data_IF_497829101925
#
_entry.id   IF_497829101925
#
_cell.length_a   1.000
_cell.length_b   1.000
_cell.length_c   1.000
_cell.angle_alpha   90.00
_cell.angle_beta   90.00
_cell.angle_gamma   90.00
#
_symmetry.space_group_name_H-M   'P 1'
#
loop_
_entity.id
_entity.type
_entity.pdbx_description
1 polymer ?
#
# COMPACT_ATOMS: atom_id res chain seq x y z
N UNK A 1 7.23 -30.66 38.34
CA UNK A 1 5.80 -31.28 37.87
C UNK A 1 5.48 -29.67 37.10
N UNK A 2 6.10 -29.44 36.21
CA UNK A 2 5.86 -28.30 35.21
C UNK A 2 4.90 -28.45 34.14
N UNK A 3 3.44 -27.95 33.67
CA UNK A 3 2.18 -28.51 33.59
C UNK A 3 2.78 -27.34 32.07
N UNK A 4 3.22 -28.45 30.74
CA UNK A 4 3.29 -27.99 29.70
C UNK A 4 1.44 -27.84 29.27
N UNK A 5 1.38 -26.57 29.34
CA UNK A 5 0.33 -26.01 28.42
C UNK A 5 -0.03 -26.48 26.98
N UNK A 6 -0.51 -27.81 26.61
CA UNK A 6 -1.03 -27.79 24.94
C UNK A 6 -1.85 -27.02 24.45
N UNK A 7 -0.69 -26.20 23.54
CA UNK A 7 -1.54 -25.58 22.72
C UNK A 7 -2.10 -26.20 21.68
N UNK A 8 -3.58 -25.89 22.38
CA UNK A 8 -4.83 -26.41 20.92
C UNK A 8 -4.58 -26.06 19.06
N UNK A 9 -4.46 -26.62 18.05
CA UNK A 9 -4.14 -26.52 17.28
C UNK A 9 -5.21 -25.54 16.74
N UNK A 10 -4.87 -24.52 16.26
CA UNK A 10 -5.87 -23.61 15.17
C UNK A 10 -6.64 -24.45 14.64
N UNK A 11 -7.95 -24.17 14.29
CA UNK A 11 -9.03 -24.75 13.58
C UNK A 11 -8.64 -24.55 11.95
N UNK A 12 -8.40 -25.55 11.29
CA UNK A 12 -8.38 -25.35 10.03
C UNK A 12 -9.71 -25.07 9.52
N UNK A 13 -9.88 -24.32 9.02
CA UNK A 13 -11.09 -24.28 7.76
C UNK A 13 -12.09 -25.12 7.49
N UNK A 14 -13.15 -25.30 8.05
CA UNK A 14 -13.72 -27.15 7.37
C UNK A 14 -14.20 -26.39 6.19
N UNK A 15 -14.25 -27.50 5.06
CA UNK A 15 -14.80 -27.01 3.76
C UNK A 15 -16.23 -27.03 3.66
N UNK A 16 -17.07 -26.10 3.40
CA UNK A 16 -18.23 -26.04 3.37
C UNK A 16 -17.96 -24.09 3.21
N UNK A 17 -18.70 -23.68 2.59
CA UNK A 17 -18.87 -22.62 1.80
C UNK A 17 -17.77 -21.75 0.77
N UNK A 18 -17.04 -22.24 -0.28
CA UNK A 18 -16.40 -20.98 -0.74
C UNK A 18 -17.09 -19.63 -0.98
N UNK A 19 -16.38 -18.57 0.05
CA UNK A 19 -17.21 -17.00 -0.54
C UNK A 19 -17.31 -16.50 -1.92
N UNK A 20 -17.68 -16.07 -2.43
CA UNK A 20 -17.77 -16.22 -4.17
C UNK A 20 -17.82 -14.40 -4.28
N UNK A 21 -16.91 -13.96 -4.52
CA UNK A 21 -16.49 -12.14 -4.79
C UNK A 21 -16.71 -11.54 -5.89
N UNK A 22 -17.72 -10.82 -6.35
CA UNK A 22 -17.58 -10.11 -7.90
C UNK A 22 -16.54 -9.14 -7.48
N UNK A 23 -15.54 -8.73 -7.62
CA UNK A 23 -14.50 -7.47 -7.70
C UNK A 23 -14.56 -6.55 -8.93
N UNK A 24 -14.96 -4.96 -8.62
CA UNK A 24 -14.80 -4.18 -9.67
C UNK A 24 -13.59 -2.97 -9.19
N UNK A 25 -12.64 -3.12 -10.19
CA UNK A 25 -11.50 -2.41 -9.94
C UNK A 25 -11.60 -1.45 -11.44
N UNK A 26 -10.98 -0.16 -10.95
CA UNK A 26 -10.12 0.63 -12.58
C UNK A 26 -9.08 0.29 -13.13
N UNK A 27 -8.05 -0.27 -12.48
CA UNK A 27 -6.81 -0.74 -12.76
C UNK A 27 -6.58 -1.90 -12.12
N UNK A 28 -5.68 -3.32 -12.39
CA UNK A 28 -4.80 -4.05 -11.75
C UNK A 28 -3.61 -3.93 -11.31
N UNK A 29 -3.45 -3.46 -10.19
CA UNK A 29 -2.31 -3.11 -9.75
C UNK A 29 -2.08 -3.89 -8.97
N UNK A 30 -0.47 -4.04 -8.40
CA UNK A 30 0.38 -5.11 -8.10
C UNK A 30 -0.26 -5.30 -6.81
N UNK A 31 -0.49 -4.39 -5.84
CA UNK A 31 -1.03 -4.33 -4.31
C UNK A 31 -2.41 -5.42 -5.12
N UNK A 32 -3.45 -5.22 -5.61
CA UNK A 32 -4.68 -5.20 -5.90
C UNK A 32 -4.26 -6.90 -5.69
N UNK A 33 -3.60 -7.59 -7.07
CA UNK A 33 -3.40 -8.49 -7.22
C UNK A 33 -3.24 -9.61 -6.17
N UNK A 34 -2.28 -9.09 -5.48
CA UNK A 34 -1.83 -9.57 -4.38
C UNK A 34 -2.97 -9.75 -2.81
N UNK A 35 -3.76 -8.71 -3.11
CA UNK A 35 -4.64 -8.52 -2.22
C UNK A 35 -5.72 -10.11 -2.83
N UNK A 36 -6.06 -9.88 -4.23
CA UNK A 36 -6.93 -11.17 -4.18
C UNK A 36 -6.39 -12.46 -4.42
N UNK A 37 -4.57 -12.83 -4.68
CA UNK A 37 -3.87 -13.92 -4.29
C UNK A 37 -4.17 -14.40 -2.91
N UNK A 38 -4.28 -13.44 -2.10
CA UNK A 38 -4.22 -13.21 -0.46
C UNK A 38 -5.33 -14.24 -0.11
N UNK A 39 -6.54 -13.65 -0.44
CA UNK A 39 -8.42 -13.83 -0.25
C UNK A 39 -8.43 -15.14 -1.35
N UNK A 40 -7.66 -15.59 -2.39
CA UNK A 40 -7.89 -16.78 -2.91
C UNK A 40 -7.63 -17.99 -1.65
N UNK A 41 -6.17 -18.05 -1.11
CA UNK A 41 -5.41 -18.76 0.07
C UNK A 41 -6.40 -18.69 1.28
N UNK A 42 -7.17 -17.87 1.21
CA UNK A 42 -8.13 -18.67 2.62
C UNK A 42 -9.32 -18.88 1.59
N UNK A 43 -9.60 -19.45 0.88
CA UNK A 43 -10.78 -20.00 0.53
C UNK A 43 -12.13 -18.50 -0.29
N UNK A 44 -11.58 -17.57 -0.50
CA UNK A 44 -12.37 -16.56 -1.11
C UNK A 44 -12.05 -16.92 -2.44
N UNK A 45 -12.73 -17.36 -3.16
CA UNK A 45 -13.47 -17.71 -4.65
C UNK A 45 -13.59 -15.76 -5.42
N UNK A 46 -13.18 -15.23 -6.36
CA UNK A 46 -13.21 -13.95 -6.78
C UNK A 46 -13.02 -14.17 -8.37
N UNK A 47 -13.80 -13.20 -8.81
CA UNK A 47 -14.07 -12.57 -10.26
C UNK A 47 -13.66 -10.95 -10.13
N UNK A 48 -12.93 -10.67 -11.05
CA UNK A 48 -12.22 -9.54 -11.34
C UNK A 48 -12.56 -9.06 -12.64
N UNK A 49 -13.93 -7.71 -12.51
CA UNK A 49 -14.12 -6.79 -13.42
C UNK A 49 -13.20 -5.81 -13.74
N UNK A 50 -12.66 -5.34 -14.65
CA UNK A 50 -11.46 -3.86 -14.68
C UNK A 50 -12.23 -2.95 -15.92
N UNK A 51 -12.91 -1.51 -15.32
CA UNK A 51 -12.93 -0.97 -16.12
C UNK A 51 -12.41 -0.82 -17.46
N UNK A 52 -13.06 -0.92 -18.60
CA UNK A 52 -12.25 -0.91 -20.04
C UNK A 52 -10.93 0.55 -20.31
N UNK A 53 -10.09 0.43 -21.18
CA UNK A 53 -9.26 1.93 -21.03
C UNK A 53 -8.01 1.33 -20.35
N UNK A 54 -6.72 1.94 -20.79
CA UNK A 54 -5.61 1.78 -20.36
C UNK A 54 -5.28 2.97 -19.18
N UNK A 55 -4.74 3.40 -17.93
CA UNK A 55 -4.37 3.87 -17.50
C UNK A 55 -2.55 3.79 -16.81
N UNK A 56 -2.06 4.70 -17.88
CA UNK A 56 -0.91 4.90 -17.72
C UNK A 56 -0.28 5.92 -16.60
N UNK A 57 0.14 5.52 -15.62
CA UNK A 57 0.71 6.61 -14.42
C UNK A 57 1.55 7.78 -14.74
N UNK A 58 2.46 6.84 -15.12
CA UNK A 58 3.70 7.46 -15.93
C UNK A 58 3.48 8.55 -17.07
N UNK A 59 2.41 8.53 -17.92
CA UNK A 59 2.36 9.40 -19.20
C UNK A 59 1.83 10.49 -18.97
N UNK A 60 2.38 11.80 -18.66
CA UNK A 60 1.48 13.05 -18.28
C UNK A 60 0.64 13.26 -19.31
N UNK A 61 0.59 12.69 -20.71
CA UNK A 61 -0.51 12.51 -21.55
C UNK A 61 -1.48 11.28 -21.44
N UNK A 62 -1.32 10.38 -20.81
CA UNK A 62 -2.23 9.18 -20.71
C UNK A 62 -3.40 9.69 -20.85
N UNK A 63 -4.39 8.73 -21.71
CA UNK A 63 -5.98 8.68 -21.94
C UNK A 63 -6.54 8.21 -20.57
N UNK A 64 -6.57 9.45 -19.17
CA UNK A 64 -7.45 8.78 -18.20
C UNK A 64 -8.78 8.77 -18.58
N UNK A 65 -9.22 7.53 -18.35
CA UNK A 65 -10.14 6.90 -18.29
C UNK A 65 -11.91 7.82 -18.08
N UNK A 66 -12.90 8.21 -19.33
CA UNK A 66 -13.84 9.29 -19.12
C UNK A 66 -14.88 8.38 -18.32
N UNK A 67 -16.01 9.40 -18.48
CA UNK A 67 -17.08 9.00 -17.83
C UNK A 67 -17.91 8.05 -18.59
N UNK A 68 -17.64 7.85 -20.22
CA UNK A 68 -17.99 7.06 -20.73
C UNK A 68 -17.66 5.22 -20.80
N UNK A 69 -16.43 5.50 -20.11
CA UNK A 69 -15.97 4.04 -20.09
C UNK A 69 -16.65 3.20 -18.72
N UNK A 70 -16.94 4.39 -18.05
CA UNK A 70 -17.65 4.04 -17.10
C UNK A 70 -19.42 3.65 -17.14
N UNK A 71 -19.92 4.19 -17.91
CA UNK A 71 -20.88 3.96 -18.22
C UNK A 71 -21.35 2.63 -19.77
N UNK A 72 -20.20 2.44 -20.17
CA UNK A 72 -20.10 1.22 -20.94
C UNK A 72 -19.53 -0.21 -20.31
N UNK A 73 -19.09 0.28 -18.97
CA UNK A 73 -18.64 -0.94 -17.55
C UNK A 73 -20.15 -1.62 -17.21
N UNK A 74 -21.01 -0.33 -17.00
CA UNK A 74 -21.93 -0.46 -16.47
C UNK A 74 -22.95 -1.63 -16.61
N UNK A 75 -23.46 -2.21 -18.07
CA UNK A 75 -24.43 -3.21 -18.68
C UNK A 75 -23.60 -4.39 -18.27
N UNK A 76 -22.13 -4.53 -17.67
CA UNK A 76 -21.20 -6.02 -17.48
C UNK A 76 -21.71 -6.17 -16.59
N UNK A 77 -20.97 -4.70 -15.40
CA UNK A 77 -21.42 -5.17 -13.94
C UNK A 77 -22.64 -5.65 -13.86
N UNK A 78 -23.47 -5.33 -14.61
CA UNK A 78 -25.18 -5.20 -13.51
C UNK A 78 -25.44 -7.09 -14.20
N UNK A 79 -25.16 -7.36 -15.13
CA UNK A 79 -24.96 -8.80 -16.00
C UNK A 79 -24.53 -9.65 -14.96
N UNK A 80 -23.37 -9.24 -14.76
CA UNK A 80 -22.84 -10.52 -13.81
C UNK A 80 -23.02 -10.68 -12.05
N UNK A 81 -23.97 -9.22 -12.01
CA UNK A 81 -24.09 -9.45 -10.58
C UNK A 81 -25.29 -9.91 -10.16
N UNK A 82 -25.95 -10.45 -11.69
CA UNK A 82 -26.78 -11.46 -10.99
C UNK A 82 -26.71 -13.00 -11.41
N UNK A 83 -25.04 -13.32 -11.28
CA UNK A 83 -24.01 -14.31 -11.45
C UNK A 83 -24.02 -15.27 -9.69
N UNK A 84 -23.74 -15.99 -9.64
CA UNK A 84 -23.85 -16.66 -7.95
C UNK A 84 -22.33 -16.25 -7.38
N UNK A 85 -22.87 -14.64 -7.03
CA UNK A 85 -21.36 -14.15 -6.50
C UNK A 85 -22.17 -13.74 -5.03
N UNK A 86 -21.71 -13.44 -3.89
CA UNK A 86 -22.38 -13.04 -2.13
C UNK A 86 -22.09 -11.88 -1.89
N UNK A 87 -21.52 -11.07 -2.67
CA UNK A 87 -21.27 -9.86 -2.35
C UNK A 87 -20.92 -9.34 -4.24
N UNK A 88 -20.66 -8.12 -4.13
CA UNK A 88 -19.62 -7.14 -5.03
C UNK A 88 -18.34 -6.42 -3.67
N UNK A 89 -17.51 -6.25 -4.35
CA UNK A 89 -16.62 -5.64 -3.74
C UNK A 89 -16.12 -4.47 -4.77
N UNK A 90 -16.16 -3.48 -4.32
CA UNK A 90 -15.88 -2.05 -5.22
C UNK A 90 -14.42 -1.93 -4.90
N UNK A 91 -13.29 -2.28 -5.68
CA UNK A 91 -12.10 -1.58 -5.27
C UNK A 91 -11.52 -0.01 -5.78
N UNK A 92 -11.66 0.60 -5.25
CA UNK A 92 -11.40 2.13 -5.50
C UNK A 92 -12.88 2.91 -5.83
N UNK A 93 -12.70 4.05 -5.36
CA UNK A 93 -14.19 4.74 -4.82
C UNK A 93 -15.22 5.13 -6.15
N UNK A 94 -14.38 5.66 -7.44
CA UNK A 94 -15.16 5.70 -8.93
C UNK A 94 -15.83 4.17 -9.59
N UNK A 95 -15.62 3.36 -8.96
CA UNK A 95 -15.90 1.64 -9.17
C UNK A 95 -17.60 1.74 -8.22
N UNK A 96 -17.15 2.40 -7.18
CA UNK A 96 -18.62 2.53 -6.18
C UNK A 96 -19.92 2.85 -7.19
N UNK A 97 -20.16 3.93 -7.91
CA UNK A 97 -21.42 4.03 -8.61
C UNK A 97 -21.48 2.90 -9.36
N UNK A 98 -21.03 2.46 -10.03
CA UNK A 98 -21.14 0.76 -11.19
C UNK A 98 -21.70 -0.27 -10.00
N UNK A 99 -21.20 -0.51 -8.71
CA UNK A 99 -21.31 -1.44 -7.81
C UNK A 99 -22.92 -1.02 -7.04
N UNK A 100 -23.18 0.21 -6.37
CA UNK A 100 -24.31 0.36 -6.12
C UNK A 100 -25.93 0.33 -6.71
N UNK A 101 -25.31 0.67 -8.02
CA UNK A 101 -26.99 0.92 -9.23
C UNK A 101 -26.98 -0.21 -9.82
N UNK A 102 -26.59 -1.78 -8.89
CA UNK A 102 -27.18 -2.92 -9.17
C UNK A 102 -28.08 -3.18 -8.25
N UNK A 103 -29.01 -3.39 -8.05
CA UNK A 103 -30.14 -4.33 -6.75
C UNK A 103 -30.06 -5.45 -6.09
N UNK A 104 -28.90 -6.36 -6.22
CA UNK A 104 -28.80 -7.88 -6.11
C UNK A 104 -27.74 -8.05 -5.37
N UNK A 105 -26.92 -7.52 -4.88
CA UNK A 105 -25.82 -7.95 -4.04
C UNK A 105 -25.64 -6.78 -3.06
N UNK A 106 -24.82 -7.23 -1.97
CA UNK A 106 -24.56 -6.22 -1.14
C UNK A 106 -22.93 -5.80 -1.80
N UNK A 107 -22.45 -4.41 -1.13
CA UNK A 107 -21.74 -4.06 -1.51
C UNK A 107 -20.84 -3.38 -0.45
N UNK A 108 -19.31 -3.77 -0.69
CA UNK A 108 -18.19 -3.41 0.39
C UNK A 108 -17.27 -2.18 -0.73
N UNK A 109 -17.16 -1.05 -0.35
CA UNK A 109 -16.56 -0.34 -1.21
C UNK A 109 -15.12 0.08 -0.02
N UNK A 110 -14.05 -0.41 -1.14
CA UNK A 110 -12.35 -0.01 -0.77
C UNK A 110 -11.89 1.38 -1.41
N UNK A 111 -11.67 2.64 -0.05
CA UNK A 111 -10.81 3.73 -0.73
C UNK A 111 -9.78 3.25 -0.20
N UNK A 112 -8.85 4.26 -1.81
CA UNK A 112 -7.26 3.66 -1.33
C UNK A 112 -6.24 4.89 -1.59
N UNK A 113 -7.16 6.29 -0.86
CA UNK A 113 -6.66 8.04 -1.11
C UNK A 113 -6.69 8.48 -1.88
N UNK A 114 -5.93 8.84 -3.35
CA UNK A 114 -6.58 9.18 -4.37
C UNK A 114 -7.82 9.21 -5.00
N UNK A 115 -8.79 8.27 -4.43
CA UNK A 115 -10.20 8.46 -4.65
C UNK A 115 -10.81 9.16 -3.61
N UNK A 116 -10.25 9.38 -2.65
CA UNK A 116 -10.65 10.19 -1.30
C UNK A 116 -10.45 12.16 -1.25
N UNK A 117 -8.78 12.03 -1.94
CA UNK A 117 -8.46 12.90 -2.12
C UNK A 117 -8.17 13.96 -3.11
N UNK A 118 -9.06 13.10 -4.31
CA UNK A 118 -8.95 13.55 -5.51
C UNK A 118 -9.69 14.18 -6.16
N UNK A 119 -9.93 14.63 -7.31
CA UNK A 119 -10.82 15.39 -8.19
C UNK A 119 -12.06 14.73 -8.08
N UNK A 120 -12.50 13.75 -7.22
CA UNK A 120 -13.45 12.93 -7.45
C UNK A 120 -14.20 12.37 -6.30
N UNK A 121 -13.31 13.10 -5.17
CA UNK A 121 -13.19 12.64 -3.92
C UNK A 121 -15.07 13.13 -3.57
N UNK A 122 -15.91 13.51 -3.52
CA UNK A 122 -17.78 13.65 -3.24
C UNK A 122 -18.57 12.35 -4.02
N UNK A 123 -17.73 11.93 -5.19
CA UNK A 123 -18.68 10.87 -5.61
C UNK A 123 -17.71 9.36 -4.70
N UNK A 124 -16.99 9.48 -4.09
CA UNK A 124 -16.13 8.71 -3.27
C UNK A 124 -17.03 8.36 -1.77
N UNK A 125 -17.33 9.94 -1.19
CA UNK A 125 -17.95 10.04 0.04
C UNK A 125 -19.69 9.35 -0.23
N UNK A 126 -20.15 9.98 -1.36
CA UNK A 126 -20.98 9.76 -1.20
C UNK A 126 -21.58 7.80 -1.75
N UNK A 127 -20.72 7.24 -2.23
CA UNK A 127 -20.65 6.00 -2.36
C UNK A 127 -20.28 5.24 -0.96
N UNK A 128 -20.07 5.93 -0.34
CA UNK A 128 -19.16 5.25 0.71
C UNK A 128 -20.79 5.28 1.85
N UNK A 129 -21.58 6.34 1.64
CA UNK A 129 -22.77 6.94 2.49
C UNK A 129 -23.73 5.84 2.21
N UNK A 130 -23.54 4.87 1.16
CA UNK A 130 -24.45 3.84 0.12
C UNK A 130 -24.17 2.22 0.35
N UNK A 131 -22.73 2.23 0.64
CA UNK A 131 -22.18 0.98 0.77
C UNK A 131 -22.64 0.09 2.19
N UNK A 132 -22.38 -1.19 1.99
CA UNK A 132 -22.94 -1.99 3.36
C UNK A 132 -21.68 -1.96 4.25
N UNK A 133 -20.51 -1.58 4.02
CA UNK A 133 -19.25 -1.51 4.46
C UNK A 133 -18.60 -1.01 3.67
N UNK A 134 -17.40 -0.04 4.41
CA UNK A 134 -16.08 0.85 3.67
C UNK A 134 -14.96 0.38 4.39
N UNK A 135 -13.97 0.45 3.46
CA UNK A 135 -12.59 -0.16 4.04
C UNK A 135 -11.86 0.86 3.49
N UNK A 136 -10.90 1.85 4.30
CA UNK A 136 -10.27 2.47 3.94
C UNK A 136 -8.56 2.03 4.79
N UNK A 137 -7.77 2.93 4.22
CA UNK A 137 -5.94 2.73 4.57
C UNK A 137 -5.63 3.18 5.96
N UNK A 138 -6.36 4.13 6.13
CA UNK A 138 -5.51 4.89 7.43
C UNK A 138 -6.69 5.41 8.64
N UNK A 139 -6.42 5.41 9.76
CA UNK A 139 -7.45 6.33 10.38
C UNK A 139 -7.36 7.80 9.95
N UNK A 140 -6.29 8.82 9.27
CA UNK A 140 -6.88 9.80 8.89
C UNK A 140 -7.89 9.75 7.49
N UNK A 141 -7.84 8.16 7.20
CA UNK A 141 -8.83 8.34 5.92
C UNK A 141 -10.45 8.39 6.20
N UNK A 142 -10.35 7.62 7.72
CA UNK A 142 -11.58 6.78 8.33
C UNK A 142 -12.26 7.88 8.65
N UNK A 143 -11.61 8.83 9.01
CA UNK A 143 -11.84 10.47 9.86
C UNK A 143 -12.23 10.98 8.67
N UNK A 144 -12.03 11.12 7.73
CA UNK A 144 -12.54 12.24 6.03
C UNK A 144 -13.32 11.39 6.01
N UNK A 145 -14.03 10.10 6.35
CA UNK A 145 -14.89 9.37 5.16
C UNK A 145 -16.14 9.63 6.38
N UNK A 146 -17.45 9.96 5.60
CA UNK A 146 -18.93 10.77 6.44
C UNK A 146 -19.53 9.21 6.42
N UNK A 147 -18.68 7.64 6.69
CA UNK A 147 -19.44 6.67 7.09
C UNK A 147 -18.70 5.87 8.06
N UNK A 148 -19.18 4.71 8.99
CA UNK A 148 -18.22 3.89 9.53
C UNK A 148 -17.30 3.12 8.71
N UNK A 149 -16.06 3.20 9.15
CA UNK A 149 -14.87 2.66 8.17
C UNK A 149 -14.37 1.04 8.98
N UNK A 150 -13.78 0.14 8.07
CA UNK A 150 -12.90 -0.75 8.57
C UNK A 150 -11.10 -0.16 8.23
N UNK A 151 -10.21 0.15 8.74
CA UNK A 151 -9.01 0.30 8.90
C UNK A 151 -8.43 -1.00 8.18
N UNK A 152 -7.85 -1.03 6.99
CA UNK A 152 -7.49 -2.20 6.61
C UNK A 152 -6.71 -1.79 5.46
N UNK A 153 -5.36 -1.79 5.91
CA UNK A 153 -4.64 -1.22 4.65
C UNK A 153 -3.77 -2.43 4.05
N UNK A 154 -3.40 -2.03 2.76
CA UNK A 154 -2.79 -2.92 1.82
C UNK A 154 -1.99 -4.01 2.87
N UNK A 155 -1.42 -5.33 2.44
CA UNK A 155 -0.79 -6.49 2.88
C UNK A 155 0.42 -6.08 2.33
N UNK A 156 1.67 -6.23 3.16
CA UNK A 156 2.82 -6.42 2.37
C UNK A 156 3.56 -7.98 2.49
N UNK A 157 4.07 -8.54 1.41
CA UNK A 157 4.59 -10.35 1.01
C UNK A 157 5.71 -10.16 1.56
N UNK A 158 5.55 -11.02 2.73
CA UNK A 158 7.22 -10.92 3.67
C UNK A 158 8.44 -11.81 3.08
N UNK A 159 7.71 -12.40 2.76
CA UNK A 159 8.42 -13.75 1.63
C UNK A 159 9.26 -13.03 0.58
N UNK A 160 8.83 -12.04 -0.15
CA UNK A 160 9.85 -11.34 -1.30
C UNK A 160 10.11 -10.34 -0.81
N UNK A 161 9.55 -9.15 0.03
CA UNK A 161 10.08 -7.99 1.08
C UNK A 161 10.58 -8.80 2.26
N UNK A 162 12.02 -8.87 2.13
CA UNK A 162 12.79 -9.53 3.40
C UNK A 162 14.50 -9.16 3.33
N UNK A 163 14.63 -8.83 4.43
CA UNK A 163 16.42 -8.65 5.02
C UNK A 163 17.06 -10.04 3.96
N UNK A 164 18.19 -9.06 3.00
CA UNK A 164 19.05 -10.34 2.39
C UNK A 164 20.42 -9.20 3.09
N UNK A 165 21.93 -9.42 2.79
CA UNK A 165 22.86 -8.96 3.16
C UNK A 165 22.94 -7.83 2.28
N UNK A 166 23.19 -6.52 2.70
CA UNK A 166 23.54 -5.21 2.17
C UNK A 166 24.54 -5.21 0.44
N UNK A 167 25.60 -5.94 1.02
CA UNK A 167 27.03 -6.07 0.02
C UNK A 167 26.37 -6.48 -0.97
N UNK A 168 25.75 -7.61 -0.62
CA UNK A 168 25.12 -8.66 -1.88
C UNK A 168 24.05 -8.23 -2.96
N UNK A 169 22.75 -7.79 -2.27
CA UNK A 169 22.28 -6.61 -2.64
C UNK A 169 23.10 -5.20 -3.33
N UNK A 170 23.99 -4.39 -2.82
CA UNK A 170 24.82 -3.41 -3.80
C UNK A 170 25.55 -4.34 -4.38
N UNK A 171 26.27 -5.32 -4.46
CA UNK A 171 26.82 -6.03 -5.79
C UNK A 171 25.97 -6.15 -6.86
N UNK A 172 24.28 -6.76 -6.93
CA UNK A 172 23.74 -6.85 -7.80
C UNK A 172 23.37 -5.92 -8.89
N UNK A 173 23.41 -5.15 -7.77
CA UNK A 173 23.16 -3.45 -8.96
C UNK A 173 24.34 -2.59 -9.17
N UNK A 174 25.48 -3.20 -8.73
CA UNK A 174 26.95 -2.53 -9.46
C UNK A 174 26.79 -0.95 -8.57
N UNK A 175 26.37 -1.40 -6.89
CA UNK A 175 26.36 -0.09 -6.09
C UNK A 175 27.49 0.21 -5.18
N UNK A 176 28.20 1.26 -5.26
CA UNK A 176 29.85 1.69 -4.37
C UNK A 176 29.31 1.45 -2.85
N UNK A 177 29.53 0.51 -2.11
CA UNK A 177 29.99 -0.06 -0.45
C UNK A 177 30.51 1.21 0.03
N UNK A 178 31.20 2.14 -0.29
CA UNK A 178 32.07 2.93 0.50
C UNK A 178 30.99 4.77 0.09
N UNK A 179 29.62 4.03 -0.49
CA UNK A 179 28.70 5.48 -0.89
C UNK A 179 27.47 5.03 -0.20
N UNK A 180 27.12 6.12 0.99
CA UNK A 180 25.86 6.04 1.37
C UNK A 180 25.04 6.07 0.33
N UNK A 181 23.77 4.98 -0.04
CA UNK A 181 22.75 5.18 -0.66
C UNK A 181 21.76 5.49 0.01
N UNK A 182 20.69 6.73 -0.51
CA UNK A 182 19.23 7.07 -0.33
C UNK A 182 18.30 6.94 -1.46
N UNK A 183 17.23 6.05 -0.71
CA UNK A 183 16.33 5.25 -1.90
C UNK A 183 15.25 6.08 -2.31
N UNK A 184 15.02 6.90 -3.08
CA UNK A 184 13.08 7.55 -3.62
C UNK A 184 12.60 6.68 -4.51
N UNK A 185 11.66 5.98 -4.02
CA UNK A 185 11.15 4.83 -4.71
C UNK A 185 10.02 4.95 -5.45
N UNK A 186 9.98 6.30 -6.57
CA UNK A 186 8.91 6.96 -7.24
C UNK A 186 9.83 7.41 -8.33
N UNK A 187 8.65 7.87 -9.35
CA UNK A 187 9.39 8.52 -10.46
C UNK A 187 9.54 10.09 -10.14
N UNK A 188 10.56 10.60 -10.67
CA UNK A 188 10.53 12.09 -10.22
C UNK A 188 9.95 13.24 -10.78
N UNK A 189 9.07 12.88 -11.84
CA UNK A 189 7.78 13.73 -12.45
C UNK A 189 6.69 13.60 -11.93
N UNK A 190 6.19 12.65 -10.29
CA UNK A 190 5.19 13.21 -9.58
C UNK A 190 4.86 13.80 -8.43
N UNK A 191 4.26 14.83 -8.96
CA UNK A 191 4.12 16.21 -8.12
C UNK A 191 3.92 16.11 -6.75
N UNK A 192 3.17 14.91 -6.26
CA UNK A 192 2.49 14.36 -5.00
C UNK A 192 3.89 13.69 -4.22
N UNK A 193 4.91 13.39 -4.80
CA UNK A 193 5.85 12.48 -4.54
C UNK A 193 7.15 13.76 -3.58
N UNK A 194 6.85 15.01 -4.26
CA UNK A 194 7.95 16.31 -3.92
C UNK A 194 9.48 15.60 -4.26
N UNK A 195 10.00 14.90 -5.24
CA UNK A 195 10.96 14.89 -5.36
C UNK A 195 12.49 15.99 -5.31
N UNK A 196 11.67 16.99 -5.40
CA UNK A 196 12.98 18.45 -5.39
C UNK A 196 13.22 18.77 -3.68
N UNK A 197 12.46 18.33 -3.21
CA UNK A 197 11.92 18.23 -1.54
C UNK A 197 13.42 16.82 -0.73
N UNK A 198 13.06 15.98 -1.71
CA UNK A 198 14.15 14.85 -1.83
C UNK A 198 15.35 15.52 -1.82
N UNK A 199 16.11 15.71 -2.92
CA UNK A 199 16.91 16.80 -3.34
C UNK A 199 17.29 17.72 -1.94
N UNK A 200 17.13 18.61 -1.93
CA UNK A 200 17.10 19.52 -1.01
C UNK A 200 17.71 18.72 0.42
N UNK A 201 16.85 17.60 1.05
CA UNK A 201 17.21 17.11 2.12
C UNK A 201 18.46 16.27 2.01
N UNK A 202 18.70 15.65 1.06
CA UNK A 202 19.77 15.13 0.89
C UNK A 202 20.92 15.79 0.71
N UNK A 203 20.84 17.13 -0.18
CA UNK A 203 21.73 18.42 -0.25
C UNK A 203 22.20 18.70 1.36
N UNK A 204 21.36 18.99 1.91
CA UNK A 204 21.76 19.59 3.30
C UNK A 204 22.44 18.58 3.97
N UNK A 205 22.00 17.04 3.85
CA UNK A 205 22.76 16.02 4.72
C UNK A 205 24.31 15.75 4.16
N UNK A 206 24.82 16.07 2.79
CA UNK A 206 25.88 16.12 2.28
C UNK A 206 27.02 17.12 2.62
N UNK A 207 26.40 18.22 2.94
CA UNK A 207 26.45 19.01 3.84
C UNK A 207 27.41 19.48 5.13
N UNK A 208 26.99 18.27 5.85
CA UNK A 208 27.24 17.87 7.08
C UNK A 208 27.60 16.41 7.62
N UNK A 209 27.74 15.65 6.28
CA UNK A 209 28.63 14.12 6.84
C UNK A 209 29.50 14.34 6.05
N UNK A 210 30.49 13.69 6.93
CA UNK A 210 32.17 13.04 5.83
C UNK A 210 31.87 12.08 5.01
N UNK A 211 31.83 11.88 3.68
CA UNK A 211 31.47 10.47 2.48
C UNK A 211 30.56 11.47 1.24
N UNK A 212 30.47 9.96 0.64
CA UNK A 212 29.51 10.48 -0.43
C UNK A 212 28.09 10.02 -0.11
N UNK A 213 27.27 10.90 -0.46
CA UNK A 213 25.59 10.39 -0.50
C UNK A 213 25.32 9.97 -1.52
N UNK A 214 24.08 9.44 -1.96
CA UNK A 214 23.73 9.26 -3.30
C UNK A 214 22.17 9.03 -3.20
N UNK A 215 21.56 9.98 -4.09
CA UNK A 215 19.91 9.79 -4.08
C UNK A 215 19.70 8.76 -5.10
N UNK A 216 18.80 8.04 -4.83
CA UNK A 216 18.61 7.01 -5.92
C UNK A 216 17.20 7.16 -6.22
N UNK A 217 16.61 7.51 -7.62
CA UNK A 217 15.21 7.51 -7.70
C UNK A 217 15.09 6.55 -8.26
N UNK A 218 14.17 5.72 -8.01
CA UNK A 218 13.79 4.32 -8.71
C UNK A 218 12.48 3.97 -9.36
N UNK A 219 12.14 4.04 -10.32
CA UNK A 219 10.94 3.88 -11.23
C UNK A 219 10.85 3.18 -12.25
N UNK A 220 9.72 2.16 -12.52
CA UNK A 220 9.65 1.53 -13.70
C UNK A 220 10.40 0.01 -13.86
N UNK A 221 10.37 -0.14 -12.63
CA UNK A 221 11.06 -1.62 -12.25
C UNK A 221 10.54 -2.52 -11.45
N UNK A 222 10.46 -3.71 -11.99
CA UNK A 222 9.50 -5.27 -11.50
C UNK A 222 9.55 -4.85 -10.61
N UNK A 223 8.26 -5.57 -9.88
CA UNK A 223 8.16 -5.62 -8.46
C UNK A 223 8.83 -6.26 -7.61
N UNK A 224 8.89 -7.10 -8.25
CA UNK A 224 9.99 -8.51 -7.69
C UNK A 224 11.71 -8.30 -7.38
N UNK A 225 11.94 -6.47 -8.15
CA UNK A 225 13.12 -6.48 -7.46
C UNK A 225 13.34 -5.10 -6.85
N UNK A 226 12.12 -4.26 -6.28
CA UNK A 226 12.21 -3.66 -5.47
C UNK A 226 12.93 -3.68 -4.07
N UNK A 227 12.73 -5.22 -3.64
CA UNK A 227 13.71 -5.68 -2.42
C UNK A 227 14.94 -5.37 -2.69
N UNK A 228 15.73 -5.66 -3.82
CA UNK A 228 17.00 -5.57 -4.20
C UNK A 228 17.69 -4.36 -3.36
N UNK A 229 16.67 -3.40 -4.19
CA UNK A 229 16.98 -1.67 -4.40
C UNK A 229 16.73 -1.83 -2.42
N UNK A 230 15.83 -1.72 -2.13
CA UNK A 230 15.45 -1.77 -0.01
C UNK A 230 16.80 -2.22 0.45
N UNK A 231 17.09 -3.60 0.37
CA UNK A 231 18.39 -4.24 1.04
C UNK A 231 19.29 -3.00 0.61
N UNK A 232 19.91 -2.76 -0.79
CA UNK A 232 21.21 -2.31 -0.95
C UNK A 232 20.86 -0.72 -0.29
N UNK A 233 20.16 -0.04 -0.01
CA UNK A 233 19.93 1.06 0.20
C UNK A 233 20.13 1.50 1.95
N UNK A 234 21.06 2.25 2.22
CA UNK A 234 21.26 2.63 3.62
C UNK A 234 19.78 2.81 4.27
N UNK A 235 18.99 4.00 3.50
CA UNK A 235 17.40 4.40 3.67
C UNK A 235 16.65 4.33 2.80
N UNK A 236 15.30 4.65 3.01
CA UNK A 236 14.52 5.22 2.39
C UNK A 236 13.84 6.52 2.42
N UNK A 237 13.51 7.83 1.88
CA UNK A 237 13.16 9.29 1.27
C UNK A 237 12.06 8.96 1.33
N UNK A 238 11.27 9.43 1.89
CA UNK A 238 9.70 9.59 1.21
C UNK A 238 9.29 10.89 1.62
N UNK A 239 9.10 12.30 0.97
CA UNK A 239 8.94 13.18 0.56
C UNK A 239 7.18 13.50 0.20
N UNK A 240 6.47 12.88 0.55
CA UNK A 240 5.46 13.21 -0.22
C UNK A 240 4.66 14.49 0.62
N UNK A 241 3.45 14.65 -0.38
CA UNK A 241 2.65 15.73 0.43
C UNK A 241 1.46 15.05 1.10
N UNK A 242 1.01 14.35 0.99
CA UNK A 242 -0.29 13.37 1.45
C UNK A 242 0.11 11.85 1.04
N UNK A 243 -0.27 11.17 1.10
CA UNK A 243 -0.71 9.68 1.05
C UNK A 243 -1.83 8.85 2.41
N UNK A 244 -2.31 7.83 1.80
CA UNK A 244 -3.35 7.10 2.49
C UNK A 244 -2.78 6.35 3.48
N UNK A 245 -1.26 5.16 3.15
CA UNK A 245 -0.70 4.04 3.41
C UNK A 245 0.04 3.57 2.48
N UNK A 246 1.41 4.87 2.52
CA UNK A 246 2.08 3.87 1.18
C UNK A 246 2.93 2.83 1.80
N UNK A 247 2.73 2.06 0.52
CA UNK A 247 3.08 0.68 0.39
C UNK A 247 4.72 0.36 0.69
N UNK A 248 5.24 1.62 -0.43
CA UNK A 248 7.02 1.87 -0.04
C UNK A 248 7.63 1.75 1.47
N UNK A 249 6.75 2.28 2.33
CA UNK A 249 7.10 2.29 3.81
C UNK A 249 6.91 1.11 4.66
N UNK A 250 5.49 -0.01 4.35
CA UNK A 250 5.29 -1.06 4.92
C UNK A 250 6.44 -2.15 4.19
N UNK A 251 6.83 -2.08 2.84
CA UNK A 251 7.71 -2.93 1.61
C UNK A 251 9.20 -2.37 2.87
N UNK A 252 9.91 -1.20 2.77
CA UNK A 252 10.97 -0.93 3.50
C UNK A 252 11.33 -1.27 4.88
N UNK A 253 10.11 -1.26 5.78
CA UNK A 253 10.26 -2.27 6.93
C UNK A 253 10.17 -3.80 7.06
N UNK A 254 9.76 -3.77 6.05
CA UNK A 254 9.67 -5.61 6.09
C UNK A 254 10.87 -6.18 5.45
N UNK A 255 11.90 -5.38 4.86
CA UNK A 255 13.19 -5.46 4.20
C UNK A 255 14.28 -4.97 5.80
N UNK A 256 13.38 -4.46 6.43
CA UNK A 256 14.27 -4.03 7.83
C UNK A 256 14.76 -2.86 7.27
N UNK A 257 15.06 -1.96 6.12
CA UNK A 257 15.62 -0.74 5.98
C UNK A 257 14.94 0.62 6.91
N UNK A 258 15.76 1.25 7.61
CA UNK A 258 15.70 2.57 7.73
C UNK A 258 14.48 3.35 6.67
N UNK A 259 13.66 4.19 7.58
CA UNK A 259 12.85 4.91 6.69
C UNK A 259 12.49 6.63 7.82
N UNK A 260 13.09 7.38 6.46
CA UNK A 260 12.92 8.73 6.71
C UNK A 260 11.76 9.57 6.00
N UNK A 261 10.68 9.89 6.49
CA UNK A 261 9.65 10.41 5.99
C UNK A 261 8.95 11.68 6.98
N UNK A 262 7.81 12.02 5.30
CA UNK A 262 6.99 13.31 5.85
C UNK A 262 6.05 12.89 6.60
N UNK A 263 5.14 13.53 7.41
CA UNK A 263 4.04 12.85 8.34
C UNK A 263 2.93 12.86 7.69
N UNK A 264 2.68 11.77 6.52
CA UNK A 264 1.46 11.83 5.95
C UNK A 264 0.93 10.37 5.81
N UNK A 265 -0.47 10.16 5.49
CA UNK A 265 -1.22 8.79 6.02
C UNK A 265 -0.89 8.33 7.19
N UNK A 266 -0.65 7.05 7.20
CA UNK A 266 0.12 6.25 8.38
C UNK A 266 1.03 6.17 8.58
N UNK A 267 2.23 7.11 8.07
CA UNK A 267 3.43 7.02 8.51
C UNK A 267 3.90 6.87 9.70
N UNK A 268 3.65 8.19 10.64
CA UNK A 268 4.18 8.39 11.93
C UNK A 268 3.56 7.15 13.00
N UNK A 269 2.07 6.53 12.40
CA UNK A 269 1.79 5.33 13.26
C UNK A 269 3.29 4.23 12.94
N UNK A 270 3.23 4.43 11.52
CA UNK A 270 4.19 2.78 11.26
C UNK A 270 5.20 2.71 11.73
N UNK A 271 5.66 4.02 11.70
CA UNK A 271 6.87 4.35 12.24
C UNK A 271 7.31 4.56 13.74
N UNK A 272 6.08 4.17 14.65
CA UNK A 272 6.38 4.41 16.06
C UNK A 272 7.60 3.05 16.82
N UNK A 273 8.11 3.56 17.28
CA UNK A 273 8.83 2.62 17.81
C UNK A 273 9.96 1.90 17.19
N UNK A 274 9.84 2.39 15.68
CA UNK A 274 11.28 1.73 14.71
C UNK A 274 12.30 3.00 14.87
N UNK A 275 13.44 2.03 15.19
CA UNK A 275 14.59 3.22 14.89
C UNK A 275 15.92 1.56 14.23
N UNK A 276 16.77 2.52 13.36
CA UNK A 276 16.54 3.94 13.34
C UNK A 276 15.41 4.51 12.48
N UNK A 277 15.09 5.29 11.89
CA UNK A 277 14.63 6.77 11.23
C UNK A 277 13.49 7.37 11.91
N UNK A 278 12.75 7.93 11.35
CA UNK A 278 12.05 8.91 11.86
C UNK A 278 11.02 9.61 10.69
N UNK A 279 10.61 10.84 11.64
CA UNK A 279 9.30 11.48 10.62
C UNK A 279 9.32 13.03 10.97
N UNK A 280 9.62 14.03 9.85
CA UNK A 280 9.72 15.08 9.68
C UNK A 280 9.47 16.17 8.80
N UNK A 281 8.34 17.42 9.55
CA UNK A 281 7.53 18.08 8.61
C UNK A 281 8.18 19.35 7.90
N UNK A 282 9.51 19.44 8.36
CA UNK A 282 10.63 20.49 7.08
C UNK A 282 11.70 19.96 6.97
N UNK A 283 11.94 20.55 5.90
CA UNK A 283 13.11 20.04 5.18
C UNK A 283 14.24 19.98 6.11
N UNK A 284 14.35 20.89 7.82
CA UNK A 284 15.56 20.56 8.20
C UNK A 284 15.13 19.70 9.60
N UNK A 285 14.20 19.04 9.77
CA UNK A 285 14.16 17.95 10.55
C UNK A 285 13.84 16.54 9.57
N UNK A 286 13.32 16.13 8.31
CA UNK A 286 14.01 15.50 7.67
C UNK A 286 15.27 15.19 7.11
N UNK A 287 15.95 16.47 7.59
CA UNK A 287 17.84 16.37 7.23
C UNK A 287 18.07 15.42 8.30
N UNK A 288 17.86 16.33 9.54
CA UNK A 288 18.09 16.10 10.71
C UNK A 288 18.22 14.21 10.84
N UNK A 289 16.80 14.17 10.81
CA UNK A 289 16.58 12.22 10.76
C UNK A 289 17.06 11.73 9.38
N UNK A 290 17.57 11.96 8.32
CA UNK A 290 18.26 11.13 7.52
C UNK A 290 19.68 11.55 7.81
N UNK A 291 20.46 12.33 8.90
CA UNK A 291 21.97 12.18 9.13
C UNK A 291 21.61 11.55 10.54
N UNK A 292 20.54 11.07 11.23
CA UNK A 292 20.66 10.37 12.03
C UNK A 292 20.90 8.82 11.93
N UNK A 293 20.25 8.21 10.91
CA UNK A 293 20.36 7.24 10.24
C UNK A 293 21.76 7.21 9.34
N UNK A 294 22.47 7.60 8.47
CA UNK A 294 23.66 7.70 7.74
C UNK A 294 24.62 7.82 8.86
N UNK A 295 24.85 8.22 9.57
CA UNK A 295 25.76 8.13 11.11
C UNK A 295 25.97 7.04 11.74
N UNK A 296 24.99 5.58 11.31
CA UNK A 296 25.25 4.40 11.40
C UNK A 296 25.47 3.76 10.28
N UNK A 297 26.34 3.26 10.00
CA UNK A 297 26.29 2.80 8.36
C UNK A 297 25.73 1.17 8.29
N UNK A 298 25.07 0.68 7.77
CA UNK A 298 24.95 -0.92 7.76
C UNK A 298 23.43 -1.14 8.93
N UNK A 299 23.34 -0.09 9.55
CA UNK A 299 22.23 -0.41 11.00
C UNK A 299 20.70 -0.36 10.21
N UNK A 300 20.49 -1.74 10.26
CA UNK A 300 18.95 -2.43 9.56
C UNK A 300 18.06 -1.78 11.20
N UNK A 301 16.62 -1.26 10.30
CA UNK A 301 15.83 -1.32 11.60
C UNK A 301 15.08 -2.17 12.33
N UNK A 302 14.59 -1.78 13.56
CA UNK A 302 13.50 -2.83 14.16
C UNK A 302 12.10 -2.98 13.01
N UNK A 303 12.42 -2.37 12.12
CA UNK A 303 10.62 -2.24 11.05
C UNK A 303 10.40 -3.39 10.79
N UNK A 304 11.12 -4.52 10.25
CA UNK A 304 10.42 -5.48 10.44
C UNK A 304 9.59 -6.39 11.55
N UNK A 305 9.56 -6.14 12.59
CA UNK A 305 8.97 -6.93 13.81
C UNK A 305 7.68 -6.16 13.86
N UNK A 306 7.86 -4.74 13.93
CA UNK A 306 6.79 -3.53 14.26
C UNK A 306 5.78 -3.68 12.85
N UNK A 307 5.81 -4.47 11.86
CA UNK A 307 5.07 -4.21 10.46
C UNK A 307 4.57 -5.64 10.34
N UNK A 308 4.91 -6.59 11.14
CA UNK A 308 3.87 -8.11 11.28
C UNK A 308 2.31 -8.45 10.75
N UNK A 309 2.33 -7.03 11.52
CA UNK A 309 0.53 -6.79 11.20
C UNK A 309 0.00 -6.37 9.90
N UNK A 310 1.02 -6.10 9.67
CA UNK A 310 0.51 -6.18 8.02
C UNK A 310 1.24 -6.95 6.63
N UNK A 311 1.08 -8.53 6.58
CA UNK A 311 1.06 -9.05 6.16
C UNK A 311 -0.36 -9.53 5.27
N UNK A 312 0.31 -10.22 3.78
CA UNK A 312 -0.94 -10.30 2.96
C UNK A 312 -2.10 -10.85 3.77
N UNK A 313 -1.67 -12.30 4.43
CA UNK A 313 -2.67 -12.83 5.04
C UNK A 313 -3.65 -11.95 6.00
N UNK A 314 -2.67 -11.39 7.09
CA UNK A 314 -3.57 -10.83 7.70
C UNK A 314 -4.44 -9.89 7.01
N UNK A 315 -4.24 -9.31 5.83
CA UNK A 315 -4.87 -8.32 5.18
C UNK A 315 -6.45 -9.33 4.93
N UNK A 316 -5.58 -10.33 4.09
CA UNK A 316 -7.07 -10.78 3.74
C UNK A 316 -7.99 -11.42 4.64
N UNK A 317 -7.60 -12.16 6.09
CA UNK A 317 -8.40 -12.53 7.04
C UNK A 317 -9.11 -11.06 7.73
N UNK A 318 -8.48 -9.68 7.20
CA UNK A 318 -9.71 -8.93 8.20
C UNK A 318 -10.15 -8.30 6.81
N UNK A 319 -10.51 -8.54 5.59
CA UNK A 319 -11.11 -8.65 4.62
C UNK A 319 -12.49 -9.68 4.70
N UNK A 320 -11.69 -10.93 5.06
CA UNK A 320 -13.04 -11.83 4.87
C UNK A 320 -13.91 -11.53 6.22
N UNK A 321 -13.28 -11.02 7.38
CA UNK A 321 -14.58 -10.44 8.77
C UNK A 321 -14.95 -9.73 8.15
N UNK A 322 -14.74 -8.77 7.35
CA UNK A 322 -15.94 -7.42 6.23
C UNK A 322 -17.09 -8.01 6.09
N UNK A 323 -16.66 -8.94 5.12
CA UNK A 323 -17.74 -10.20 4.56
C UNK A 323 -18.53 -10.59 5.08
N UNK A 324 -18.10 -11.39 6.19
CA UNK A 324 -19.15 -11.72 6.95
C UNK A 324 -19.73 -11.37 7.96
N UNK A 325 -19.55 -9.57 8.29
CA UNK A 325 -20.09 -8.82 8.56
C UNK A 325 -21.60 -8.20 7.87
N UNK A 326 -20.94 -8.20 6.35
CA UNK A 326 -21.71 -7.38 5.56
C UNK A 326 -23.48 -9.02 5.21
N UNK A 327 -22.89 -10.01 5.26
CA UNK A 327 -23.80 -11.47 4.85
C UNK A 327 -24.51 -12.27 6.16
N UNK A 328 -24.11 -11.35 7.45
CA UNK A 328 -24.63 -11.75 8.42
C UNK A 328 -26.24 -11.22 8.87
#
# INVERSE_FOLDING_TARGET
MDSLAEQEPDPRPQAGDHRRVLNLVTTRTTFYTQQIEALDAIGVTSRTLAVPGSHNRDDQGGNSRSLTDYLRFYPTALSESFGRYDLIHANYGLTGPVALAQPNKKVVLSLWGSDLYGRYAAVSELCARLADAVIVMSEEMAAAVPADCHVIPHGVDFELFRPIAQSTAQSDLGWDPDVAHVLFPYATSRPEKDFPRAERVVEAAREQIDGRVELHAIHGVDHDRIPVYMNAADTLLLTSKHEGSPNSVKEALACGLPVVSTDVGDVRERLAGVSPGGVGQTTAELTAELLEVLRQPGRRSNGREQARDLSLERMARRIDEVYDSVLS
#
